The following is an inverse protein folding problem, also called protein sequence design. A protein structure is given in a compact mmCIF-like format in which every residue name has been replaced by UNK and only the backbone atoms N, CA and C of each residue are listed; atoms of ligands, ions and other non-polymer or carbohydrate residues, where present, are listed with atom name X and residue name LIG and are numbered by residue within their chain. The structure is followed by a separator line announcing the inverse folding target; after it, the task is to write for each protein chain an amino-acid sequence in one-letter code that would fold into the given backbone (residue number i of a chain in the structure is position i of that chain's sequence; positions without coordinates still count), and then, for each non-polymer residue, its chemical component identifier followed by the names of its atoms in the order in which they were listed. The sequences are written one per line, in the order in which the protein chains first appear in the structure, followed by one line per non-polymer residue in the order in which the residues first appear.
data_IF_649768976261
#
_entry.id   IF_649768976261
#
_cell.length_a   1.000
_cell.length_b   1.000
_cell.length_c   1.000
_cell.angle_alpha   90.00
_cell.angle_beta   90.00
_cell.angle_gamma   90.00
#
_symmetry.space_group_name_H-M   'P 1'
#
loop_
_entity.id
_entity.type
_entity.pdbx_description
1 polymer ?
#
# COMPACT_ATOMS: atom_id res chain seq x y z
N UNK A 1 -32.14 -18.02 19.80
CA UNK A 1 -31.38 -17.61 20.07
C UNK A 1 -31.00 -16.17 19.72
N UNK A 2 -30.79 -15.44 20.18
CA UNK A 2 -30.58 -14.04 20.14
C UNK A 2 -29.43 -13.91 19.26
N UNK A 3 -28.88 -13.48 18.57
CA UNK A 3 -27.92 -12.61 17.87
C UNK A 3 -27.65 -11.00 18.26
N UNK A 4 -26.54 -10.82 19.48
CA UNK A 4 -26.32 -9.49 19.78
C UNK A 4 -25.48 -8.76 18.66
N UNK A 5 -25.35 -7.27 19.28
CA UNK A 5 -24.77 -6.26 17.87
C UNK A 5 -23.74 -6.59 17.69
N UNK A 6 -22.67 -6.08 16.98
CA UNK A 6 -21.31 -6.20 16.74
C UNK A 6 -20.09 -6.64 17.48
N UNK A 7 -19.43 -7.99 16.96
CA UNK A 7 -18.08 -8.19 17.69
C UNK A 7 -17.30 -7.28 16.65
N UNK A 8 -17.25 -5.83 18.27
CA UNK A 8 -16.11 -5.08 17.87
C UNK A 8 -14.93 -5.84 17.11
N UNK A 9 -14.40 -5.52 15.64
CA UNK A 9 -13.42 -5.89 15.29
C UNK A 9 -12.28 -5.03 15.77
N UNK A 10 -11.62 -5.46 16.52
CA UNK A 10 -9.97 -4.94 17.65
C UNK A 10 -9.38 -5.38 16.62
N UNK A 11 -8.76 -4.25 15.38
CA UNK A 11 -7.43 -4.04 14.99
C UNK A 11 -6.41 -4.38 15.41
N UNK A 12 -5.74 -4.85 15.55
CA UNK A 12 -4.07 -4.57 15.92
C UNK A 12 -3.91 -3.72 15.46
N UNK A 13 -2.89 -2.47 16.47
CA UNK A 13 -2.11 -1.21 16.03
C UNK A 13 -0.89 -1.96 16.06
N UNK A 14 -0.16 -1.58 14.40
CA UNK A 14 1.66 -1.84 14.05
C UNK A 14 1.65 -1.25 15.08
N UNK A 15 2.86 -1.69 16.10
CA UNK A 15 4.02 -0.62 16.78
C UNK A 15 5.51 -0.41 15.66
N UNK A 16 5.59 0.87 15.84
CA UNK A 16 6.88 1.61 15.04
C UNK A 16 7.96 0.88 15.57
N UNK A 17 8.06 0.57 16.42
CA UNK A 17 9.28 -0.25 16.77
C UNK A 17 9.17 -1.65 16.40
N UNK A 18 7.91 -2.29 15.78
CA UNK A 18 8.54 -3.45 15.98
C UNK A 18 9.14 -3.76 14.40
N UNK A 19 9.96 -5.17 14.49
CA UNK A 19 10.73 -5.54 13.18
C UNK A 19 9.82 -5.59 12.05
N UNK A 20 10.22 -5.80 10.88
CA UNK A 20 9.50 -5.83 9.83
C UNK A 20 9.15 -6.95 9.71
N UNK A 21 10.20 -7.90 9.83
CA UNK A 21 10.36 -9.13 10.14
C UNK A 21 9.40 -10.16 10.87
N UNK A 22 8.67 -9.61 12.04
CA UNK A 22 8.25 -10.22 12.91
C UNK A 22 6.87 -10.20 12.61
N UNK A 23 6.62 -9.19 11.76
CA UNK A 23 5.25 -9.23 10.81
C UNK A 23 5.24 -10.28 9.42
N UNK A 24 5.97 -9.61 8.69
CA UNK A 24 6.53 -10.06 7.11
C UNK A 24 7.89 -11.30 7.45
N UNK A 25 7.58 -12.61 8.05
CA UNK A 25 8.61 -13.60 7.90
C UNK A 25 9.84 -13.57 6.71
N UNK A 26 9.19 -13.59 5.59
CA UNK A 26 9.42 -13.31 4.42
C UNK A 26 10.52 -12.33 4.00
N UNK A 27 10.43 -11.40 4.62
CA UNK A 27 11.33 -9.62 4.95
C UNK A 27 12.59 -10.15 5.13
N UNK A 28 12.70 -11.46 6.22
CA UNK A 28 14.29 -11.41 7.33
C UNK A 28 15.54 -11.74 6.43
N UNK A 29 15.23 -11.82 4.99
CA UNK A 29 16.72 -12.29 4.32
C UNK A 29 17.10 -11.38 4.75
N UNK A 30 18.46 -11.40 3.65
CA UNK A 30 19.40 -10.21 3.24
C UNK A 30 20.00 -9.29 4.30
N UNK A 31 20.27 -9.28 5.63
CA UNK A 31 20.30 -8.40 6.84
C UNK A 31 19.10 -7.59 6.76
N UNK A 32 18.15 -7.87 6.89
CA UNK A 32 16.73 -7.33 7.11
C UNK A 32 16.30 -7.50 8.77
N UNK A 33 16.63 -7.60 9.42
CA UNK A 33 15.91 -8.32 10.46
C UNK A 33 16.34 -7.21 11.44
N UNK A 34 17.23 -6.09 11.44
CA UNK A 34 16.74 -4.71 12.55
C UNK A 34 15.98 -3.66 11.54
N UNK A 35 15.42 -4.08 10.37
CA UNK A 35 14.02 -3.23 9.65
C UNK A 35 13.08 -2.94 10.89
N UNK A 36 12.86 -1.67 11.25
CA UNK A 36 11.54 -1.69 11.83
C UNK A 36 10.26 -0.91 11.05
N UNK A 37 9.25 -1.05 11.37
CA UNK A 37 7.83 -0.54 10.80
C UNK A 37 8.34 1.24 10.56
N UNK A 38 8.95 1.84 11.95
CA UNK A 38 9.13 3.40 11.38
C UNK A 38 10.36 3.55 10.20
N UNK A 39 11.14 2.74 9.76
CA UNK A 39 12.14 3.01 8.94
C UNK A 39 11.65 2.69 7.88
N UNK A 40 10.34 2.24 7.30
CA UNK A 40 9.94 2.32 6.00
C UNK A 40 8.69 3.40 5.79
N UNK A 41 8.42 3.94 6.86
CA UNK A 41 7.57 4.89 6.83
C UNK A 41 8.57 6.81 7.12
N UNK A 42 9.99 6.55 7.51
CA UNK A 42 10.55 7.53 7.21
C UNK A 42 11.36 7.44 6.38
N UNK A 43 11.30 6.32 5.70
CA UNK A 43 12.28 6.29 4.27
C UNK A 43 13.76 5.85 4.42
N UNK A 44 14.04 5.21 5.53
CA UNK A 44 15.51 4.90 6.32
C UNK A 44 15.71 3.43 6.15
N UNK A 45 14.91 2.56 5.50
CA UNK A 45 15.38 1.18 5.77
C UNK A 45 16.28 0.73 4.45
N UNK A 46 16.96 1.66 3.75
CA UNK A 46 17.86 0.98 2.74
C UNK A 46 17.40 0.36 1.40
N UNK A 47 16.06 0.43 1.04
CA UNK A 47 15.58 -0.70 0.53
C UNK A 47 14.71 0.41 -1.06
N UNK A 48 15.08 1.78 -1.33
CA UNK A 48 14.51 2.94 -1.53
C UNK A 48 14.62 2.24 -3.31
N UNK A 49 15.59 1.46 -3.77
CA UNK A 49 16.02 0.93 -5.14
C UNK A 49 15.24 -0.31 -5.55
N UNK A 50 14.87 -1.14 -4.75
CA UNK A 50 14.76 -2.22 -4.25
C UNK A 50 13.83 -2.78 -5.26
N UNK A 51 13.04 -1.90 -6.66
CA UNK A 51 12.10 -2.09 -7.71
C UNK A 51 12.83 -1.89 -9.19
N UNK A 52 13.91 -1.14 -8.64
CA UNK A 52 14.61 0.15 -9.59
C UNK A 52 14.87 -0.96 -10.80
N UNK A 53 15.31 -2.23 -11.26
CA UNK A 53 15.82 -2.77 -11.84
C UNK A 53 15.15 -3.33 -12.81
N UNK A 54 13.58 -3.93 -12.43
CA UNK A 54 12.23 -4.46 -12.59
C UNK A 54 11.52 -3.21 -13.59
N UNK A 55 11.18 -2.10 -13.21
CA UNK A 55 10.86 -1.12 -13.85
C UNK A 55 11.92 -0.85 -14.81
N UNK A 56 12.99 -1.00 -15.16
CA UNK A 56 13.84 -0.75 -16.39
C UNK A 56 13.43 -1.76 -17.24
N UNK A 57 13.19 -3.12 -17.08
CA UNK A 57 13.48 -4.27 -17.56
C UNK A 57 12.17 -4.13 -18.11
N UNK A 58 11.17 -4.58 -17.30
CA UNK A 58 9.47 -4.73 -17.51
C UNK A 58 8.59 -4.60 -16.73
N UNK A 59 8.44 -2.95 -16.93
CA UNK A 59 7.48 -2.00 -16.21
C UNK A 59 5.77 -2.88 -16.10
N UNK A 60 5.91 -3.87 -16.74
CA UNK A 60 4.37 -4.75 -16.14
C UNK A 60 4.67 -5.33 -15.54
N UNK A 61 5.84 -5.79 -14.84
CA UNK A 61 5.85 -6.63 -13.67
C UNK A 61 5.18 -6.02 -12.57
N UNK A 62 5.56 -4.39 -12.87
CA UNK A 62 5.25 -3.82 -11.37
C UNK A 62 3.57 -3.88 -11.22
N UNK A 63 2.72 -4.48 -11.94
CA UNK A 63 1.29 -4.88 -11.95
C UNK A 63 1.29 -6.03 -11.08
N UNK A 64 1.98 -6.99 -11.11
CA UNK A 64 1.99 -8.24 -9.96
C UNK A 64 2.58 -8.06 -8.84
N UNK A 65 1.46 -7.68 -8.17
CA UNK A 65 1.53 -7.53 -6.24
C UNK A 65 2.94 -8.55 -5.56
N UNK A 66 2.60 -9.73 -6.04
CA UNK A 66 2.89 -10.72 -5.60
C UNK A 66 4.43 -10.71 -5.62
N UNK A 67 4.56 -10.87 -6.89
CA UNK A 67 5.81 -10.62 -7.40
C UNK A 67 6.69 -9.61 -7.04
N UNK A 68 6.22 -8.52 -6.88
CA UNK A 68 6.94 -7.22 -6.49
C UNK A 68 7.24 -7.24 -4.90
N UNK A 69 6.24 -8.15 -3.96
CA UNK A 69 6.66 -8.15 -2.80
C UNK A 69 7.65 -9.39 -2.44
N UNK A 70 7.78 -10.56 -3.69
CA UNK A 70 9.22 -11.12 -3.25
C UNK A 70 10.29 -10.83 -3.87
N UNK A 71 10.39 -9.45 -4.81
CA UNK A 71 11.71 -8.86 -5.03
C UNK A 71 11.88 -8.34 -4.12
N UNK A 72 11.08 -7.21 -3.41
CA UNK A 72 11.17 -6.77 -2.24
C UNK A 72 11.89 -7.96 -1.08
N UNK A 73 11.43 -8.68 -0.48
CA UNK A 73 11.60 -9.72 0.64
C UNK A 73 12.80 -10.01 0.17
N UNK A 74 13.68 -10.45 -1.23
CA UNK A 74 14.56 -10.95 -1.57
C UNK A 74 15.77 -9.77 -1.73
N UNK A 75 15.90 -8.14 -1.70
CA UNK A 75 16.66 -7.08 -1.78
C UNK A 75 17.38 -7.17 -0.85
N UNK A 76 18.75 -6.75 -0.56
CA UNK A 76 19.08 -5.75 0.16
C UNK A 76 19.18 -4.45 0.23
N UNK A 77 19.11 -4.11 1.94
CA UNK A 77 19.44 -2.87 1.95
C UNK A 77 20.74 -2.08 0.89
N UNK A 78 20.77 -1.26 0.63
CA UNK A 78 21.91 -0.18 0.24
C UNK A 78 22.70 0.67 1.07
N UNK A 79 21.63 0.79 2.00
CA UNK A 79 21.95 1.79 2.86
C UNK A 79 21.69 1.12 4.51
N UNK A 80 22.34 1.44 5.27
CA UNK A 80 22.28 0.46 6.88
C UNK A 80 20.73 1.04 7.42
N UNK A 81 19.59 0.42 7.68
CA UNK A 81 18.70 0.69 8.02
C UNK A 81 18.93 1.94 9.36
N UNK A 82 18.17 2.92 9.24
CA UNK A 82 18.11 4.00 10.48
C UNK A 82 19.37 4.81 9.45
N UNK A 83 20.38 4.66 9.03
CA UNK A 83 21.10 5.97 8.73
C UNK A 83 21.08 6.98 7.71
N UNK A 84 20.82 6.56 6.54
CA UNK A 84 20.20 7.70 5.56
C UNK A 84 18.71 7.11 5.11
N UNK A 85 18.18 8.87 4.75
CA UNK A 85 16.84 8.97 4.40
C UNK A 85 16.90 9.42 3.13
N UNK A 86 16.41 8.28 2.57
CA UNK A 86 16.10 7.94 0.74
C UNK A 86 14.91 7.61 0.29
N UNK A 87 14.44 8.94 -0.10
CA UNK A 87 12.88 8.49 -0.45
C UNK A 87 12.59 7.44 -1.66
N UNK A 88 11.52 6.24 -0.98
CA UNK A 88 11.66 5.39 -1.31
C UNK A 88 10.23 5.44 -2.92
N UNK A 89 10.77 6.03 -3.84
CA UNK A 89 9.90 6.47 -4.88
C UNK A 89 9.42 5.36 -5.79
N UNK A 90 9.83 4.26 -5.80
CA UNK A 90 9.21 3.51 -6.19
C UNK A 90 8.29 2.32 -4.96
N UNK A 91 9.49 2.02 -4.44
CA UNK A 91 9.68 0.76 -3.29
C UNK A 91 8.37 1.07 -2.09
N UNK A 92 8.00 2.11 -1.96
CA UNK A 92 7.11 2.47 -0.80
C UNK A 92 5.60 1.82 -0.75
N UNK A 93 5.07 2.19 -1.84
CA UNK A 93 3.59 1.19 -1.85
C UNK A 93 3.61 -0.17 -1.43
N UNK A 94 4.97 -1.00 -2.45
CA UNK A 94 4.57 -1.97 -1.89
C UNK A 94 5.44 -3.10 -0.27
N UNK A 95 6.44 -1.74 0.54
CA UNK A 95 6.64 -2.35 1.73
C UNK A 95 5.33 -1.59 2.70
N UNK A 96 4.64 -0.83 2.45
CA UNK A 96 3.52 -0.20 3.55
C UNK A 96 2.84 -1.28 2.65
N UNK A 97 2.15 -1.45 2.06
CA UNK A 97 1.05 -2.08 1.56
C UNK A 97 1.64 -3.92 1.89
N UNK A 98 2.16 -4.11 1.79
CA UNK A 98 2.99 -5.40 2.37
C UNK A 98 2.45 -5.75 3.66
N UNK A 99 3.42 -4.67 4.37
CA UNK A 99 2.99 -4.81 5.75
C UNK A 99 1.75 -4.81 6.27
N UNK A 100 0.85 -4.03 5.94
CA UNK A 100 -1.13 -3.79 5.51
C UNK A 100 -1.36 -5.15 5.30
N UNK A 101 -1.11 -5.69 4.61
CA UNK A 101 -2.12 -7.32 3.77
C UNK A 101 -1.58 -7.93 4.97
N UNK A 102 -0.13 -8.12 5.20
CA UNK A 102 0.37 -9.26 6.20
C UNK A 102 -0.16 -9.58 7.69
N UNK A 103 -0.47 -7.81 8.29
CA UNK A 103 -0.38 -7.51 9.67
C UNK A 103 -1.66 -7.74 9.80
N UNK A 104 -2.82 -7.48 9.08
CA UNK A 104 -4.05 -6.77 9.24
C UNK A 104 -4.75 -8.40 9.91
N UNK A 105 -4.60 -8.37 11.74
CA UNK A 105 -5.79 -9.75 11.89
C UNK A 105 -7.28 -9.61 12.03
N UNK A 106 -8.02 -10.06 11.80
CA UNK A 106 -9.38 -10.95 11.90
C UNK A 106 -9.19 -11.84 13.06
N UNK A 107 -9.19 -11.26 14.38
CA UNK A 107 -9.60 -11.81 15.25
C UNK A 107 -11.16 -12.46 15.24
N UNK A 108 -10.98 -13.68 14.96
CA UNK A 108 -12.63 -14.24 14.94
C UNK A 108 -13.06 -14.97 17.11
N UNK A 109 -13.37 -14.70 17.75
CA UNK A 109 -14.11 -15.47 18.62
C UNK A 109 -14.76 -16.78 18.25
N UNK A 110 -13.30 -17.87 18.38
CA UNK A 110 -14.26 -18.96 17.98
C UNK A 110 -14.96 -19.48 19.78
N UNK A 111 -16.11 -20.14 20.03
CA UNK A 111 -16.80 -20.59 20.84
C UNK A 111 -17.03 -21.81 21.12
N UNK A 112 -16.01 -22.90 21.73
CA UNK A 112 -16.04 -24.22 22.15
C UNK A 112 -16.03 -24.58 22.81
N UNK A 113 -17.86 -24.73 23.51
CA UNK A 113 -18.80 -24.97 24.31
C UNK A 113 -18.42 -24.04 25.25
N UNK A 114 -17.84 -23.82 26.88
CA UNK A 114 -18.03 -22.71 27.89
C UNK A 114 -16.92 -22.03 27.53
N UNK A 115 -15.94 -21.85 26.75
CA UNK A 115 -14.44 -21.80 27.10
C UNK A 115 -14.10 -20.73 25.32
N UNK A 116 -13.53 -19.43 25.93
CA UNK A 116 -13.44 -18.99 24.00
C UNK A 116 -11.85 -18.87 23.86
N UNK A 117 -11.86 -19.24 22.86
CA UNK A 117 -10.32 -19.57 22.27
C UNK A 117 -10.57 -18.31 21.26
N UNK A 118 -9.17 -17.68 21.68
CA UNK A 118 -8.99 -16.72 21.05
C UNK A 118 -7.71 -17.57 19.61
N UNK A 119 -8.15 -17.50 18.25
CA UNK A 119 -7.11 -17.81 16.75
C UNK A 119 -6.51 -16.47 16.60
N UNK A 120 -5.37 -16.30 17.06
CA UNK A 120 -4.77 -15.11 16.20
C UNK A 120 -4.05 -16.02 14.67
N UNK A 121 -4.53 -15.45 13.38
CA UNK A 121 -4.14 -15.92 11.83
C UNK A 121 -3.60 -14.34 11.67
N UNK A 122 -2.26 -14.17 11.15
CA UNK A 122 -1.68 -13.33 9.82
C UNK A 122 -2.92 -13.38 9.09
N UNK A 123 -2.75 -12.23 8.64
CA UNK A 123 -3.43 -11.94 6.73
C UNK A 123 -5.53 -12.14 7.41
N UNK A 124 -5.20 -10.74 7.20
CA UNK A 124 -7.12 -10.44 6.95
C UNK A 124 -7.38 -11.13 5.23
N UNK A 125 -6.78 -12.04 4.75
CA UNK A 125 -7.06 -11.94 3.92
C UNK A 125 -7.48 -11.05 2.25
N UNK A 126 -8.00 -9.98 3.20
CA UNK A 126 -8.18 -8.21 2.61
C UNK A 126 -6.72 -7.80 1.56
N UNK A 127 -7.34 -7.49 0.73
CA UNK A 127 -6.24 -6.46 -0.54
C UNK A 127 -6.00 -5.10 0.01
N UNK A 128 -4.92 -4.39 -0.10
CA UNK A 128 -4.41 -3.09 0.07
C UNK A 128 -5.49 -2.34 -0.04
N UNK A 129 -6.35 -1.78 -0.98
CA UNK A 129 -7.02 -1.87 -2.01
C UNK A 129 -8.21 -1.74 -1.05
N UNK A 130 -8.48 -2.78 -0.81
CA UNK A 130 -10.20 -3.11 0.15
C UNK A 130 -10.18 -2.34 1.52
N UNK A 131 -8.85 -2.48 2.07
CA UNK A 131 -8.35 -1.99 3.50
C UNK A 131 -8.33 -0.08 3.69
N UNK A 132 -7.90 0.58 1.98
CA UNK A 132 -8.23 1.44 2.49
C UNK A 132 -9.20 1.91 1.88
N UNK A 133 -9.70 1.50 0.97
CA UNK A 133 -11.43 1.64 0.43
C UNK A 133 -12.33 1.82 2.17
N UNK A 134 -11.98 0.80 2.79
CA UNK A 134 -13.02 0.60 4.36
C UNK A 134 -12.72 1.57 5.38
N UNK A 135 -11.30 2.21 5.60
CA UNK A 135 -10.82 2.74 6.38
C UNK A 135 -10.54 4.53 5.84
N UNK A 136 -10.50 4.77 4.71
CA UNK A 136 -10.64 6.15 4.22
C UNK A 136 -11.15 6.67 3.30
N UNK A 137 -11.73 5.81 2.29
CA UNK A 137 -13.00 6.56 0.87
C UNK A 137 -14.01 6.01 1.21
N UNK A 138 -14.43 5.25 2.11
CA UNK A 138 -16.09 5.26 2.42
C UNK A 138 -16.51 6.10 3.50
N UNK A 139 -15.20 6.32 4.52
CA UNK A 139 -15.92 7.24 5.64
C UNK A 139 -15.66 8.45 5.53
N UNK A 140 -15.07 9.14 4.91
CA UNK A 140 -13.97 10.26 3.49
C UNK A 140 -15.41 10.65 2.75
N UNK A 141 -16.51 9.93 2.32
CA UNK A 141 -17.00 9.60 1.22
C UNK A 141 -16.42 10.30 -0.44
N UNK A 142 -15.16 10.21 -0.43
CA UNK A 142 -14.60 10.31 -1.47
C UNK A 142 -14.37 9.32 -2.94
N UNK A 143 -15.62 8.24 -2.73
CA UNK A 143 -15.75 7.63 -3.46
C UNK A 143 -15.81 7.73 -4.99
N UNK A 144 -14.95 7.91 -5.87
CA UNK A 144 -14.87 8.62 -7.28
C UNK A 144 -13.57 9.25 -7.73
N UNK A 145 -13.20 9.85 -6.56
CA UNK A 145 -11.39 11.16 -6.61
C UNK A 145 -10.27 10.15 -6.36
N UNK A 146 -10.33 9.13 -5.50
CA UNK A 146 -8.98 8.43 -4.62
C UNK A 146 -9.41 6.65 -5.36
N UNK A 147 -8.06 6.65 -5.76
CA UNK A 147 -8.09 4.89 -6.27
C UNK A 147 -6.61 4.66 -6.12
N UNK A 148 -6.56 3.44 -5.36
CA UNK A 148 -5.39 2.89 -5.62
C UNK A 148 -5.68 1.07 -5.96
N UNK A 149 -5.27 1.35 -7.79
CA UNK A 149 -5.93 0.24 -8.56
C UNK A 149 -7.56 0.86 -8.82
N UNK A 150 -7.17 1.12 -10.42
CA UNK A 150 -8.55 1.71 -11.34
C UNK A 150 -9.23 0.60 -11.17
N UNK A 151 -10.88 0.84 -10.92
CA UNK A 151 -11.82 -0.32 -10.90
C UNK A 151 -12.43 -0.67 -12.62
N UNK A 152 -12.88 -1.72 -13.46
CA UNK A 152 -13.25 -1.77 -14.03
C UNK A 152 -14.35 -0.63 -14.36
N UNK A 153 -14.23 -0.05 -15.81
CA UNK A 153 -15.43 0.84 -15.82
C UNK A 153 -14.71 2.46 -15.61
N UNK A 154 -13.89 2.89 -15.03
CA UNK A 154 -13.30 4.06 -14.58
C UNK A 154 -12.61 4.52 -15.32
N UNK A 155 -11.44 3.34 -16.02
CA UNK A 155 -10.37 3.85 -16.86
C UNK A 155 -11.41 5.21 -18.41
N UNK A 156 -12.13 5.53 -18.64
CA UNK A 156 -13.01 6.11 -19.54
C UNK A 156 -12.35 7.84 -18.66
N UNK A 157 -12.31 8.02 -17.63
CA UNK A 157 -11.87 9.01 -17.07
C UNK A 157 -10.34 9.43 -16.66
N UNK A 158 -9.18 8.29 -16.99
CA UNK A 158 -8.27 8.72 -16.76
C UNK A 158 -7.76 8.91 -18.84
N UNK A 159 -8.19 8.27 -19.34
CA UNK A 159 -8.39 8.55 -20.95
C UNK A 159 -8.68 9.82 -21.38
N UNK A 160 -9.56 10.55 -20.54
CA UNK A 160 -9.44 11.81 -21.26
C UNK A 160 -8.18 12.86 -20.46
N UNK A 161 -7.69 12.34 -19.29
CA UNK A 161 -6.86 13.34 -18.84
C UNK A 161 -5.48 13.15 -19.66
N UNK A 162 -4.62 11.45 -20.33
CA UNK A 162 -4.25 11.86 -20.86
C UNK A 162 -4.17 12.14 -22.78
N UNK A 163 -5.81 12.33 -23.32
CA UNK A 163 -5.98 13.06 -23.91
C UNK A 163 -5.99 14.51 -23.83
N UNK A 164 -6.08 14.72 -22.93
CA UNK A 164 -6.03 16.53 -22.58
C UNK A 164 -4.55 16.78 -22.45
N UNK A 165 -3.52 16.11 -21.31
CA UNK A 165 -1.94 16.41 -21.95
C UNK A 165 -1.43 16.01 -23.42
N UNK A 166 -2.03 15.48 -24.47
CA UNK A 166 -1.63 15.40 -25.80
C UNK A 166 -2.35 16.07 -26.18
N UNK A 167 -3.40 16.75 -25.81
CA UNK A 167 -4.07 17.85 -26.60
C UNK A 167 -2.88 19.52 -26.20
N UNK A 168 -2.52 19.36 -25.03
CA UNK A 168 -1.92 20.46 -24.54
C UNK A 168 -0.75 20.34 -24.85
N UNK A 169 0.24 19.42 -25.40
CA UNK A 169 1.69 19.25 -26.20
C UNK A 169 1.18 19.67 -27.44
N UNK A 170 0.48 19.24 -28.08
CA UNK A 170 0.15 19.88 -29.59
C UNK A 170 -0.42 20.69 -29.97
N UNK A 171 -1.08 21.67 -28.91
CA UNK A 171 -1.61 22.69 -29.23
C UNK A 171 -1.62 24.05 -28.33
N UNK A 172 -0.45 23.51 -27.14
CA UNK A 172 -0.66 24.76 -26.30
C UNK A 172 -1.90 25.12 -25.21
N UNK A 173 -2.96 24.23 -25.53
CA UNK A 173 -4.43 24.41 -24.91
C UNK A 173 -4.57 23.17 -24.40
N UNK A 174 -5.17 23.48 -22.93
CA UNK A 174 -5.84 22.58 -22.20
C UNK A 174 -7.35 22.26 -22.61
N UNK A 175 -7.91 21.18 -23.22
CA UNK A 175 -9.20 21.92 -23.01
C UNK A 175 -10.12 20.70 -22.62
N UNK A 176 -9.88 20.75 -21.37
CA UNK A 176 -11.27 19.21 -20.20
C UNK A 176 -12.57 19.91 -20.45
N UNK A 177 -13.76 19.17 -20.85
CA UNK A 177 -14.72 19.62 -20.89
C UNK A 177 -15.57 20.42 -19.73
N UNK A 178 -15.31 20.25 -18.35
CA UNK A 178 -16.02 20.36 -17.03
C UNK A 178 -14.94 20.77 -16.29
N UNK A 179 -13.59 21.44 -16.35
CA UNK A 179 -12.51 21.56 -15.32
C UNK A 179 -11.57 22.87 -15.92
N UNK A 180 -11.44 23.95 -15.47
CA UNK A 180 -10.59 25.01 -15.90
C UNK A 180 -9.75 24.95 -14.46
N UNK A 181 -8.35 24.85 -14.68
CA UNK A 181 -7.43 25.00 -13.39
C UNK A 181 -6.05 26.42 -14.08
N UNK A 182 -6.09 26.79 -13.01
CA UNK A 182 -5.48 28.39 -13.08
C UNK A 182 -4.06 27.97 -12.34
N UNK A 183 -2.99 28.06 -12.89
CA UNK A 183 -2.07 27.78 -12.77
C UNK A 183 -0.91 28.90 -12.42
N UNK A 184 -1.68 30.11 -12.26
CA UNK A 184 -1.08 31.61 -11.71
C UNK A 184 -0.36 30.89 -10.11
N UNK A 185 -0.29 30.29 -9.11
CA UNK A 185 0.23 29.56 -7.93
C UNK A 185 1.50 29.16 -7.86
N UNK A 186 1.76 28.18 -8.91
CA UNK A 186 3.07 27.42 -8.90
C UNK A 186 3.74 28.59 -9.61
N UNK A 187 4.32 29.34 -9.72
CA UNK A 187 6.00 30.13 -9.96
C UNK A 187 6.50 30.54 -8.80
#
# INVERSE_FOLDING_TARGET
MYWGPHSELEVRKLKLEENVASIWPEFESNRKNSIKVHHLLNHTSGLHNALANLTRENPLLMSDWDECLNLIAMSAPETEPGHEQLYHYLSFGWLVGGIIEVDTFVAHDVVLGSNMVKFEQHASGKKFQEILEEAFIHPLQIGGELYVGIPPGMIQNIIFIILAYLSWEATGKFTSGHYSFDYSIVS
#
